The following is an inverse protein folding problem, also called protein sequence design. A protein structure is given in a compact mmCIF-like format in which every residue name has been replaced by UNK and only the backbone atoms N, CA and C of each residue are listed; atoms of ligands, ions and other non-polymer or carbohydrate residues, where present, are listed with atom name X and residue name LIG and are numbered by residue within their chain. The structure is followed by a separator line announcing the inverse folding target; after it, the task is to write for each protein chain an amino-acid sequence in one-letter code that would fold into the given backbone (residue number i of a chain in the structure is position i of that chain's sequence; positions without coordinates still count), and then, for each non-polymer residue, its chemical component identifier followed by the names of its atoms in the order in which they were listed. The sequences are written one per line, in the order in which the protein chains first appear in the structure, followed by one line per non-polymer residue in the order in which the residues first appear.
data_IF_746306386773
#
_entry.id   IF_746306386773
#
_cell.length_a   1.000
_cell.length_b   1.000
_cell.length_c   1.000
_cell.angle_alpha   90.00
_cell.angle_beta   90.00
_cell.angle_gamma   90.00
#
_symmetry.space_group_name_H-M   'P 1'
#
loop_
_entity.id
_entity.type
_entity.pdbx_description
1 polymer ?
#
# COMPACT_ATOMS: atom_id res chain seq x y z
N UNK A 1 8.22 -6.28 8.33
CA UNK A 1 7.98 -6.71 6.97
C UNK A 1 9.52 -7.55 6.40
N UNK A 2 8.62 -8.97 6.09
CA UNK A 2 9.70 -10.01 5.82
C UNK A 2 10.28 -9.68 4.10
N UNK A 3 11.42 -8.90 4.11
CA UNK A 3 12.21 -9.32 2.70
C UNK A 3 11.89 -7.58 1.61
N UNK A 4 11.38 -6.90 2.47
CA UNK A 4 11.15 -5.69 1.92
C UNK A 4 12.56 -4.69 2.24
N UNK A 5 12.86 -3.86 1.19
CA UNK A 5 13.77 -3.52 1.82
C UNK A 5 13.45 -1.88 2.64
N UNK A 6 14.96 -1.02 3.27
CA UNK A 6 14.81 -0.67 4.26
C UNK A 6 13.69 1.11 3.52
N UNK A 7 14.06 1.02 2.50
CA UNK A 7 13.22 2.17 2.14
C UNK A 7 12.50 1.34 0.12
N UNK A 8 11.28 1.87 0.58
CA UNK A 8 10.84 1.47 -0.90
C UNK A 8 9.24 2.62 -1.45
N UNK A 9 8.93 1.99 -2.35
CA UNK A 9 8.39 3.14 -3.31
C UNK A 9 6.77 2.62 -2.90
N UNK A 10 6.07 3.10 -3.02
CA UNK A 10 4.42 2.85 -2.93
C UNK A 10 3.53 4.50 -3.53
N UNK A 11 2.65 4.37 -4.62
CA UNK A 11 1.44 5.03 -4.52
C UNK A 11 0.61 5.50 -3.62
N UNK A 12 0.65 6.85 -3.15
CA UNK A 12 -0.49 7.73 -2.43
C UNK A 12 -1.28 8.72 -3.16
N UNK A 13 -2.75 8.18 -3.60
CA UNK A 13 -3.76 9.18 -4.04
C UNK A 13 -5.01 9.22 -2.61
N UNK A 14 -4.61 10.57 -2.21
CA UNK A 14 -5.85 10.96 -1.37
C UNK A 14 -5.58 12.57 -1.12
N UNK A 15 -6.82 12.80 -0.53
CA UNK A 15 -7.40 14.25 0.11
C UNK A 15 -7.11 14.43 1.48
N UNK A 16 -6.89 13.32 2.29
CA UNK A 16 -6.83 13.43 3.44
C UNK A 16 -5.47 11.94 4.29
N UNK A 17 -5.07 12.86 5.36
CA UNK A 17 -4.01 11.77 5.65
C UNK A 17 -4.60 11.17 7.34
N UNK A 18 -3.88 10.27 7.90
CA UNK A 18 -4.08 10.09 8.79
C UNK A 18 -3.25 10.69 9.99
N UNK A 19 -3.77 10.96 10.69
CA UNK A 19 -3.43 11.68 11.91
C UNK A 19 -2.33 10.79 13.09
N UNK A 20 -0.70 10.83 12.88
CA UNK A 20 0.40 10.04 13.20
C UNK A 20 0.52 10.06 15.03
N UNK A 21 -0.45 11.06 15.48
CA UNK A 21 -0.53 11.29 16.93
C UNK A 21 -1.78 10.23 17.42
N UNK A 22 -2.63 10.49 17.12
CA UNK A 22 -4.24 9.54 17.13
C UNK A 22 -3.60 8.16 16.79
N UNK A 23 -3.12 7.93 16.08
CA UNK A 23 -2.76 6.13 15.63
C UNK A 23 -2.02 5.98 17.08
N UNK A 24 -0.81 6.61 17.71
CA UNK A 24 0.31 6.04 18.37
C UNK A 24 -0.78 6.62 19.85
N UNK A 25 -1.66 6.96 19.74
CA UNK A 25 -2.78 6.97 21.00
C UNK A 25 -3.25 5.91 20.96
N UNK A 26 -3.71 5.01 20.19
CA UNK A 26 -4.10 3.84 20.15
C UNK A 26 -3.25 2.39 19.97
N UNK A 27 -3.76 2.53 21.43
CA UNK A 27 -2.76 1.21 22.02
C UNK A 27 -2.27 0.09 21.09
N UNK A 28 -3.04 -0.64 20.04
CA UNK A 28 -3.54 -1.69 19.41
C UNK A 28 -2.87 -1.35 18.01
N UNK A 29 -2.59 -0.19 17.97
CA UNK A 29 -1.88 0.18 16.40
C UNK A 29 -0.47 0.31 16.23
N UNK A 30 0.26 -0.40 15.34
CA UNK A 30 1.70 -0.07 15.03
C UNK A 30 1.63 0.57 13.69
N UNK A 31 2.75 1.52 13.74
CA UNK A 31 3.11 1.51 12.34
C UNK A 31 4.15 1.24 11.57
N UNK A 32 4.17 -0.09 10.50
CA UNK A 32 5.02 -0.69 9.92
C UNK A 32 6.07 0.07 8.61
N UNK A 33 5.14 0.94 7.47
CA UNK A 33 5.79 1.95 6.98
C UNK A 33 5.65 3.37 7.62
N UNK A 34 6.04 4.01 7.14
CA UNK A 34 5.34 5.68 6.60
C UNK A 34 6.94 6.61 5.93
N UNK A 35 5.89 7.19 5.43
CA UNK A 35 6.62 8.36 4.62
C UNK A 35 6.91 9.66 5.54
N UNK A 36 8.01 10.57 4.99
CA UNK A 36 8.16 12.01 5.76
C UNK A 36 7.16 13.04 5.07
N UNK A 37 6.83 12.82 3.78
CA UNK A 37 5.78 13.46 3.04
C UNK A 37 4.34 13.00 2.96
N UNK A 38 4.09 11.47 2.86
CA UNK A 38 2.69 10.72 2.82
C UNK A 38 2.54 10.72 3.86
N UNK A 39 2.95 10.28 5.03
CA UNK A 39 2.98 10.00 6.22
C UNK A 39 2.91 8.41 6.21
N UNK A 40 1.83 7.88 7.14
CA UNK A 40 1.74 6.25 7.17
C UNK A 40 0.65 6.07 6.02
N UNK A 41 1.38 4.86 5.69
CA UNK A 41 1.42 3.80 4.51
C UNK A 41 0.78 2.57 5.14
N UNK A 42 1.33 1.98 5.94
CA UNK A 42 1.51 0.23 6.57
C UNK A 42 0.76 0.30 7.92
N UNK A 43 -0.18 0.15 8.40
CA UNK A 43 -0.54 -0.32 9.72
C UNK A 43 -0.88 -1.76 9.98
N UNK A 44 -1.00 -2.45 11.06
CA UNK A 44 -1.25 -3.37 11.60
C UNK A 44 -1.49 -3.39 13.14
N UNK A 45 -2.34 -4.29 13.61
CA UNK A 45 -3.03 -4.19 15.10
C UNK A 45 -1.98 -5.43 15.43
N UNK A 46 -1.59 -4.96 17.09
CA UNK A 46 -0.65 -5.75 17.58
C UNK A 46 -0.67 -7.30 17.60
N UNK A 47 -2.03 -7.48 17.09
CA UNK A 47 -2.49 -8.78 17.21
C UNK A 47 -2.01 -9.67 15.48
N UNK A 48 -1.84 -8.47 14.61
CA UNK A 48 -1.59 -8.85 12.94
C UNK A 48 -2.87 -9.42 12.48
N UNK A 49 -4.17 -9.53 12.96
CA UNK A 49 -5.34 -9.45 12.51
C UNK A 49 -5.76 -8.85 11.96
N UNK A 50 -5.66 -7.08 11.68
CA UNK A 50 -6.24 -6.48 10.81
C UNK A 50 -5.02 -5.75 10.33
N UNK A 51 -4.70 -5.04 9.00
CA UNK A 51 -3.45 -4.60 8.15
C UNK A 51 -4.19 -3.76 7.60
N UNK A 52 -4.37 -2.25 7.54
CA UNK A 52 -4.23 -1.64 6.64
C UNK A 52 -3.33 -0.78 6.01
N UNK A 53 -3.86 -0.74 4.46
CA UNK A 53 -2.71 -0.08 3.62
C UNK A 53 -3.33 1.07 3.41
N UNK A 54 -2.48 2.10 3.38
CA UNK A 54 -2.99 3.82 3.07
C UNK A 54 -2.78 4.33 1.60
N UNK A 55 -1.36 3.63 1.62
CA UNK A 55 -1.70 3.73 0.03
C UNK A 55 -1.98 2.65 -1.02
N UNK A 56 -1.19 2.70 -2.68
CA UNK A 56 -1.96 2.13 -3.50
C UNK A 56 -0.82 1.00 -4.05
N UNK A 57 -0.38 -0.12 -3.42
CA UNK A 57 0.74 -0.78 -4.05
C UNK A 57 -0.12 -1.03 -5.37
N UNK A 58 -1.01 -1.39 -5.62
CA UNK A 58 -1.84 -2.20 -6.28
C UNK A 58 -1.82 -1.44 -7.81
N UNK A 59 -1.15 -0.33 -7.63
CA UNK A 59 -1.51 0.38 -8.66
C UNK A 59 -0.82 0.45 -9.87
N UNK A 60 -1.38 0.42 -11.37
CA UNK A 60 -0.61 -0.08 -12.34
C UNK A 60 0.46 1.55 -12.84
N UNK A 61 1.26 1.24 -13.80
CA UNK A 61 2.36 2.37 -13.83
C UNK A 61 1.74 3.72 -14.15
N UNK A 62 0.41 3.47 -14.65
CA UNK A 62 0.07 5.05 -15.22
C UNK A 62 -1.62 5.41 -14.33
N UNK A 63 -2.05 4.51 -13.10
CA UNK A 63 -3.34 5.04 -12.49
C UNK A 63 -3.01 6.28 -11.80
N UNK A 64 -2.10 6.58 -11.41
CA UNK A 64 -2.20 7.71 -10.54
C UNK A 64 -1.16 9.00 -11.20
N UNK A 65 -0.93 8.63 -12.93
CA UNK A 65 -0.58 9.48 -13.86
C UNK A 65 -2.11 10.13 -14.34
N UNK A 66 -2.86 9.05 -14.56
CA UNK A 66 -4.13 9.44 -15.08
C UNK A 66 -4.73 10.22 -14.09
N UNK A 67 -5.25 9.70 -12.95
CA UNK A 67 -5.37 10.72 -12.01
C UNK A 67 -4.91 11.97 -11.47
N UNK A 68 -3.76 11.94 -11.82
CA UNK A 68 -2.97 13.60 -11.27
C UNK A 68 -3.77 14.38 -13.19
N UNK A 69 -3.67 14.07 -14.13
CA UNK A 69 -3.92 14.75 -15.42
C UNK A 69 -5.03 15.18 -15.59
N UNK A 70 -6.27 13.77 -15.15
CA UNK A 70 -7.92 13.91 -14.61
C UNK A 70 -8.01 15.37 -13.63
N UNK A 71 -7.34 15.30 -12.81
CA UNK A 71 -7.44 16.65 -11.31
C UNK A 71 -6.80 17.53 -11.72
N UNK A 72 -5.91 17.85 -12.95
CA UNK A 72 -5.65 19.19 -13.11
C UNK A 72 -6.16 19.88 -14.33
N UNK A 73 -7.20 18.45 -14.91
CA UNK A 73 -7.75 18.84 -16.20
C UNK A 73 -9.05 19.68 -15.77
N UNK A 74 -10.07 19.42 -14.51
CA UNK A 74 -10.59 19.46 -13.53
C UNK A 74 -10.23 21.01 -12.84
N UNK A 75 -8.98 21.51 -12.97
CA UNK A 75 -8.78 23.15 -12.20
C UNK A 75 -8.43 22.72 -10.70
N UNK A 76 -8.41 21.27 -10.27
CA UNK A 76 -8.27 21.34 -8.89
C UNK A 76 -6.40 21.91 -8.29
N UNK A 77 -6.47 21.99 -6.61
CA UNK A 77 -5.44 22.40 -6.64
C UNK A 77 -4.64 21.62 -6.16
N UNK A 78 -3.92 20.54 -6.94
CA UNK A 78 -3.18 19.28 -6.63
C UNK A 78 -1.51 19.81 -7.00
N UNK A 79 -1.34 18.61 -6.24
CA UNK A 79 0.19 18.90 -6.57
C UNK A 79 1.03 17.54 -7.73
N UNK A 80 1.87 17.58 -8.05
CA UNK A 80 2.57 16.64 -9.07
C UNK A 80 2.82 15.74 -7.87
N UNK A 81 3.01 14.18 -8.57
CA UNK A 81 2.83 13.54 -7.43
C UNK A 81 4.43 13.23 -7.33
N UNK A 82 5.14 13.42 -6.23
CA UNK A 82 6.86 13.57 -6.34
C UNK A 82 6.78 11.65 -5.78
N UNK A 83 8.34 12.23 -6.77
CA UNK A 83 8.86 11.14 -6.97
C UNK A 83 8.31 10.20 -8.22
N UNK A 84 7.62 10.68 -8.71
CA UNK A 84 7.06 9.83 -9.13
C UNK A 84 6.95 9.91 -11.08
N UNK A 85 7.65 11.15 -11.16
CA UNK A 85 8.07 11.40 -12.66
C UNK A 85 9.73 11.06 -12.43
N UNK A 86 10.14 11.18 -13.64
CA UNK A 86 11.84 11.20 -13.46
C UNK A 86 11.80 12.85 -13.37
N UNK A 87 12.61 13.29 -12.42
CA UNK A 87 12.86 15.00 -11.72
C UNK A 87 11.82 15.48 -11.60
N UNK A 88 10.40 15.00 -11.02
CA UNK A 88 8.93 15.38 -10.75
C UNK A 88 8.58 16.19 -12.43
N UNK A 89 9.27 15.62 -13.18
CA UNK A 89 8.61 16.37 -14.57
C UNK A 89 6.84 15.50 -15.30
N UNK A 90 5.85 15.97 -14.90
CA UNK A 90 4.89 15.33 -15.57
C UNK A 90 4.54 15.25 -17.18
N UNK A 91 5.74 15.80 -17.70
CA UNK A 91 5.91 15.46 -19.24
C UNK A 91 6.92 13.94 -19.77
N UNK A 92 7.18 13.54 -18.85
CA UNK A 92 8.04 12.47 -19.17
C UNK A 92 7.03 11.39 -17.80
N UNK A 93 7.96 10.19 -19.18
CA UNK A 93 7.22 8.71 -18.77
C UNK A 93 7.21 8.43 -17.33
N UNK A 94 6.23 7.64 -16.36
CA UNK A 94 6.14 7.74 -14.94
C UNK A 94 7.10 6.39 -14.31
N UNK A 95 7.82 6.63 -13.53
CA UNK A 95 8.65 5.63 -13.27
C UNK A 95 8.21 4.21 -12.43
N UNK A 96 7.95 3.46 -12.41
CA UNK A 96 7.44 2.21 -11.97
C UNK A 96 8.17 1.38 -10.88
N UNK A 97 8.38 1.67 -9.70
CA UNK A 97 9.40 1.36 -8.75
C UNK A 97 8.71 0.15 -7.29
N UNK A 98 7.40 0.44 -7.65
CA UNK A 98 6.66 -0.50 -6.50
C UNK A 98 6.23 -1.86 -6.76
N UNK A 99 6.15 -1.82 -8.03
CA UNK A 99 5.60 -3.36 -8.22
C UNK A 99 6.44 -4.49 -7.51
N UNK A 100 7.88 -4.69 -7.19
CA UNK A 100 8.26 -5.88 -6.31
C UNK A 100 7.55 -5.68 -5.03
N UNK A 101 7.38 -4.59 -4.84
CA UNK A 101 6.99 -4.39 -3.15
C UNK A 101 5.47 -4.57 -3.06
N UNK A 102 4.78 -4.19 -4.04
CA UNK A 102 3.43 -4.86 -4.25
C UNK A 102 2.81 -5.94 -3.99
N UNK A 103 4.01 -6.80 -4.60
CA UNK A 103 3.68 -8.38 -4.84
C UNK A 103 4.17 -8.73 -3.57
N UNK A 104 5.33 -8.33 -2.70
CA UNK A 104 6.10 -9.08 -1.80
C UNK A 104 4.82 -8.60 -0.30
N UNK A 105 4.19 -7.34 -0.28
CA UNK A 105 3.08 -7.22 0.69
C UNK A 105 2.05 -7.81 0.61
N UNK A 106 1.43 -8.05 -0.82
CA UNK A 106 0.00 -9.12 -0.98
C UNK A 106 0.63 -10.72 -0.52
N UNK A 107 1.95 -11.16 -0.88
CA UNK A 107 2.51 -12.31 -0.80
C UNK A 107 2.61 -12.91 0.72
N UNK A 108 3.34 -11.91 1.37
CA UNK A 108 3.29 -11.41 2.69
C UNK A 108 2.07 -11.69 3.81
N UNK A 109 1.03 -11.09 3.32
CA UNK A 109 -0.41 -11.28 3.40
C UNK A 109 -0.82 -12.89 3.81
N UNK A 110 -1.05 -13.38 2.41
CA UNK A 110 -1.31 -14.48 2.30
C UNK A 110 -0.97 -15.51 2.74
N UNK A 111 0.52 -15.34 2.67
CA UNK A 111 1.13 -16.68 3.33
C UNK A 111 1.41 -16.44 5.13
N UNK A 112 1.20 -15.45 5.69
CA UNK A 112 1.33 -15.29 6.97
C UNK A 112 0.40 -15.19 8.18
N UNK A 113 -0.74 -14.35 7.27
CA UNK A 113 -1.47 -14.03 7.98
C UNK A 113 -2.87 -14.78 7.47
N UNK A 114 -3.31 -15.13 6.56
CA UNK A 114 -4.39 -15.87 5.99
C UNK A 114 -3.70 -17.66 5.97
N UNK A 115 -2.55 -17.92 5.07
CA UNK A 115 -2.98 -19.48 5.44
C UNK A 115 -2.41 -20.12 6.40
N UNK A 116 -1.58 -19.15 7.61
CA UNK A 116 -0.88 -19.78 8.22
C UNK A 116 -2.00 -19.72 10.06
N UNK A 117 -2.39 -18.08 9.81
CA UNK A 117 -3.62 -18.19 11.01
C UNK A 117 -5.05 -18.76 10.79
N UNK A 118 -5.17 -19.10 9.26
CA UNK A 118 -7.02 -19.38 8.81
C UNK A 118 -6.86 -20.77 9.65
N UNK A 119 -8.09 -21.48 10.43
CA UNK A 119 -7.48 -22.93 10.64
C UNK A 119 -8.46 -23.36 9.57
N UNK A 120 -7.91 -24.30 8.98
CA UNK A 120 -8.33 -24.82 7.66
C UNK A 120 -8.01 -26.73 7.87
N UNK A 121 -8.94 -27.30 7.97
CA UNK A 121 -9.17 -28.39 8.12
C UNK A 121 -9.33 -29.48 6.96
N UNK A 122 -8.18 -30.00 6.32
CA UNK A 122 -7.81 -30.61 4.87
C UNK A 122 -8.64 -32.25 5.22
N UNK A 123 -8.86 -32.22 6.10
CA UNK A 123 -10.24 -34.13 5.96
C UNK A 123 -11.52 -33.22 5.97
N UNK A 124 -11.66 -32.26 6.12
CA UNK A 124 -13.22 -31.80 5.62
C UNK A 124 -13.43 -31.46 4.70
N UNK A 125 -12.61 -31.50 3.26
CA UNK A 125 -12.88 -32.04 1.89
C UNK A 125 -13.06 -32.93 1.59
N UNK A 126 -14.55 -32.74 1.18
CA UNK A 126 -15.52 -33.76 0.21
C UNK A 126 -14.60 -34.07 -1.29
N UNK A 127 -13.86 -35.47 -0.86
CA UNK A 127 -13.51 -35.76 -2.21
C UNK A 127 -14.52 -35.60 -3.41
N UNK A 128 -13.76 -34.53 -4.50
CA UNK A 128 -14.58 -34.22 -5.28
C UNK A 128 -14.54 -35.79 -5.99
N UNK A 129 -16.14 -36.05 -6.48
CA UNK A 129 -16.54 -37.21 -7.84
C UNK A 129 -15.99 -36.67 -8.79
N UNK A 130 -15.15 -37.59 -9.32
CA UNK A 130 -14.64 -37.11 -11.07
C UNK A 130 -15.64 -37.67 -11.71
#
# INVERSE_FOLDING_TARGET
MRGFDDVFYSPHSRWAGLDRAAINACGDLRILAESDIAGPMLLSTESGRQIFVIGHPEYDKYTLDREYKRDVKAGKPINIPCNYYPDDDPSRDPLFRWRAHGYLLYTNWLNYYVYQDTPYDLSRLEALEK
#
